data_IF_448725856874
#
_entry.id   IF_448725856874
#
_cell.length_a   1.000
_cell.length_b   1.000
_cell.length_c   1.000
_cell.angle_alpha   90.00
_cell.angle_beta   90.00
_cell.angle_gamma   90.00
#
_symmetry.space_group_name_H-M   'P 1'
#
loop_
_entity.id
_entity.type
_entity.pdbx_description
1 polymer ?
#
# COMPACT_ATOMS: atom_id res chain seq x y z
N UNK A 1 -9.88 28.04 27.66
CA UNK A 1 -8.41 27.19 28.85
C UNK A 1 -7.75 26.30 28.04
N UNK A 2 -7.04 25.66 28.46
CA UNK A 2 -5.27 24.79 27.85
C UNK A 2 -5.95 23.49 26.91
N UNK A 3 -5.46 23.76 25.60
CA UNK A 3 -5.53 22.61 25.01
C UNK A 3 -4.48 21.78 25.24
N UNK A 4 -5.06 20.02 25.12
CA UNK A 4 -4.58 19.42 25.62
C UNK A 4 -4.42 17.98 24.21
N UNK A 5 -3.44 18.34 23.04
CA UNK A 5 -3.62 17.70 21.88
C UNK A 5 -2.68 16.18 22.82
N UNK A 6 -2.84 15.28 23.34
CA UNK A 6 -2.64 13.90 23.67
C UNK A 6 -2.29 13.02 22.14
N UNK A 7 -0.67 13.09 22.29
CA UNK A 7 0.22 12.20 20.99
C UNK A 7 0.03 10.87 21.38
N UNK A 8 -1.11 10.09 20.42
CA UNK A 8 -1.02 8.46 20.86
C UNK A 8 -0.20 8.24 19.52
N UNK A 9 1.61 7.91 20.27
CA UNK A 9 2.46 7.31 19.81
C UNK A 9 2.30 5.64 19.27
N UNK A 10 1.67 5.00 17.94
CA UNK A 10 1.92 3.62 17.51
C UNK A 10 3.09 2.87 17.31
N UNK A 11 3.45 2.46 18.62
CA UNK A 11 4.68 1.37 18.64
C UNK A 11 3.89 0.25 17.81
N UNK A 12 4.81 -0.14 16.86
CA UNK A 12 4.40 -1.34 16.05
C UNK A 12 5.68 -2.32 16.58
N UNK A 13 4.72 -3.47 17.10
CA UNK A 13 5.22 -4.64 17.63
C UNK A 13 5.69 -5.66 16.88
N UNK A 14 7.41 -5.29 16.83
CA UNK A 14 7.78 -6.65 15.54
C UNK A 14 7.65 -7.54 16.29
N UNK A 15 7.30 -8.62 15.80
CA UNK A 15 6.91 -10.36 15.56
C UNK A 15 7.95 -10.99 15.06
N UNK A 16 9.04 -11.17 16.34
CA UNK A 16 10.08 -11.88 15.72
C UNK A 16 9.76 -13.51 16.03
N UNK A 17 9.03 -13.81 14.75
CA UNK A 17 8.91 -15.78 14.25
C UNK A 17 10.64 -15.84 13.53
N UNK A 18 11.42 -16.51 14.33
CA UNK A 18 12.63 -17.36 14.00
C UNK A 18 12.31 -18.14 12.98
N UNK A 19 12.86 -18.09 11.49
CA UNK A 19 12.87 -19.22 10.44
C UNK A 19 14.04 -19.97 10.49
N UNK A 20 14.44 -20.76 10.66
CA UNK A 20 15.46 -21.97 10.85
C UNK A 20 15.34 -22.84 9.47
N UNK A 21 16.41 -22.46 8.41
CA UNK A 21 16.63 -23.21 7.18
C UNK A 21 15.91 -23.98 6.31
N UNK A 22 16.28 -23.58 4.98
CA UNK A 22 17.06 -24.48 4.04
C UNK A 22 18.01 -24.06 2.92
N UNK A 23 19.07 -24.43 3.42
CA UNK A 23 20.09 -24.30 2.01
C UNK A 23 20.26 -24.98 1.02
N UNK A 24 19.43 -24.73 -0.06
CA UNK A 24 19.74 -25.55 -1.13
C UNK A 24 20.28 -24.44 -2.13
N UNK A 25 22.03 -24.61 -2.84
CA UNK A 25 22.50 -23.83 -4.18
C UNK A 25 22.44 -24.13 -4.59
N UNK A 26 21.71 -23.08 -5.50
CA UNK A 26 22.01 -22.97 -7.15
C UNK A 26 22.65 -21.31 -7.81
N UNK A 27 24.17 -21.87 -8.03
CA UNK A 27 25.00 -20.65 -8.87
C UNK A 27 24.34 -20.32 -9.91
N UNK A 28 23.63 -19.24 -9.95
CA UNK A 28 23.85 -18.22 -11.07
C UNK A 28 24.80 -17.20 -11.33
N UNK A 29 25.73 -17.40 -11.99
CA UNK A 29 26.57 -15.58 -12.31
C UNK A 29 26.70 -14.87 -12.73
N UNK A 30 26.23 -14.08 -12.07
CA UNK A 30 26.09 -12.31 -12.23
C UNK A 30 26.89 -12.32 -12.09
N UNK A 31 26.95 -11.61 -13.45
CA UNK A 31 28.14 -10.28 -14.29
C UNK A 31 28.24 -8.93 -13.41
N UNK A 32 28.41 -8.48 -12.45
CA UNK A 32 28.34 -7.34 -12.15
C UNK A 32 29.38 -6.45 -12.38
N UNK A 33 29.48 -5.64 -13.32
CA UNK A 33 30.04 -4.89 -13.21
C UNK A 33 30.29 -4.01 -12.58
N UNK A 34 30.98 -3.32 -11.55
CA UNK A 34 30.09 -2.68 -10.28
C UNK A 34 31.45 -1.20 -10.73
N UNK A 35 30.32 -0.50 -11.27
CA UNK A 35 30.65 0.98 -11.63
C UNK A 35 30.23 1.72 -10.26
N UNK A 36 31.50 1.76 -9.45
CA UNK A 36 31.71 2.09 -7.71
C UNK A 36 31.42 3.72 -8.29
N UNK A 37 30.38 3.97 -7.80
CA UNK A 37 29.84 5.58 -7.92
C UNK A 37 30.44 6.08 -6.47
N UNK A 38 31.21 7.33 -6.31
CA UNK A 38 31.04 7.59 -4.93
C UNK A 38 30.41 9.03 -4.36
N UNK A 39 29.84 8.60 -3.69
CA UNK A 39 28.21 8.84 -2.82
C UNK A 39 28.95 10.46 -2.27
N UNK A 40 30.45 10.88 -2.60
CA UNK A 40 30.52 12.03 -2.13
C UNK A 40 30.05 13.48 -2.56
N UNK A 41 29.65 14.61 -1.79
CA UNK A 41 29.15 15.46 -2.69
C UNK A 41 30.87 15.90 -3.42
N UNK A 42 30.61 16.78 -4.90
CA UNK A 42 31.41 17.22 -5.78
C UNK A 42 32.45 17.64 -4.43
N UNK A 43 33.67 18.12 -5.18
CA UNK A 43 34.96 18.96 -4.49
C UNK A 43 34.31 20.57 -4.85
N UNK A 44 34.83 21.52 -4.43
CA UNK A 44 34.38 22.98 -5.02
C UNK A 44 35.59 23.16 -6.22
N UNK A 45 36.31 21.89 -6.46
CA UNK A 45 37.45 22.32 -7.78
C UNK A 45 36.34 21.14 -8.73
N UNK A 46 35.56 20.63 -8.67
CA UNK A 46 34.91 19.48 -9.52
C UNK A 46 34.01 20.47 -9.89
N UNK A 47 33.33 21.57 -8.93
CA UNK A 47 31.83 22.39 -9.24
C UNK A 47 32.40 24.02 -10.07
N UNK A 48 33.89 24.33 -9.88
CA UNK A 48 34.39 25.41 -10.75
C UNK A 48 34.89 24.94 -12.22
N UNK A 49 35.30 23.36 -12.26
CA UNK A 49 35.52 22.79 -13.68
C UNK A 49 34.25 22.52 -14.58
N UNK A 50 32.73 22.70 -13.71
CA UNK A 50 31.50 22.64 -14.35
C UNK A 50 30.97 23.96 -14.86
N UNK A 51 31.37 25.17 -13.77
CA UNK A 51 31.16 26.48 -14.09
C UNK A 51 31.78 27.23 -15.68
N UNK A 52 32.74 26.42 -15.80
CA UNK A 52 33.69 26.49 -16.66
C UNK A 52 33.17 26.22 -18.00
N UNK A 53 32.59 25.02 -18.23
CA UNK A 53 31.39 24.83 -19.09
C UNK A 53 30.29 25.39 -19.90
N UNK A 54 29.51 25.67 -18.76
CA UNK A 54 28.65 26.55 -18.84
C UNK A 54 27.98 27.97 -18.10
N UNK A 55 28.64 28.96 -18.65
CA UNK A 55 28.74 30.86 -18.30
C UNK A 55 27.32 31.07 -17.96
N UNK A 56 26.33 30.64 -18.91
CA UNK A 56 25.07 31.30 -18.51
C UNK A 56 23.96 30.07 -19.10
N UNK A 57 22.49 30.30 -19.11
CA UNK A 57 21.54 29.27 -19.22
C UNK A 57 21.51 30.30 -21.13
N UNK A 58 21.07 31.54 -21.27
CA UNK A 58 21.06 31.80 -22.73
C UNK A 58 21.70 31.13 -23.77
N UNK A 59 23.58 30.82 -23.07
CA UNK A 59 23.99 29.92 -24.16
C UNK A 59 23.80 28.46 -24.20
N UNK A 60 23.01 27.81 -23.40
CA UNK A 60 22.28 26.79 -23.51
C UNK A 60 21.41 26.43 -24.44
N UNK A 61 20.38 27.28 -24.77
CA UNK A 61 19.36 27.56 -25.49
C UNK A 61 19.69 26.57 -27.00
N UNK A 62 18.92 25.57 -26.88
CA UNK A 62 18.81 24.97 -28.43
C UNK A 62 19.83 23.83 -28.04
N UNK A 63 19.91 23.13 -26.87
CA UNK A 63 20.60 22.35 -26.13
C UNK A 63 20.31 21.55 -24.51
N UNK A 64 19.13 22.34 -24.29
CA UNK A 64 18.67 22.07 -23.14
C UNK A 64 17.94 20.48 -22.53
N UNK A 65 17.71 19.90 -23.66
CA UNK A 65 16.99 18.78 -23.91
C UNK A 65 18.39 17.79 -23.80
N UNK A 66 19.82 18.40 -24.31
CA UNK A 66 20.66 17.18 -24.18
C UNK A 66 21.69 17.14 -22.42
N UNK A 67 21.21 18.59 -22.10
CA UNK A 67 22.26 18.91 -21.38
C UNK A 67 21.35 18.37 -19.79
N UNK A 68 19.82 18.01 -20.05
CA UNK A 68 19.09 17.79 -18.82
C UNK A 68 19.15 16.09 -18.96
N UNK A 69 19.73 15.34 -19.74
CA UNK A 69 20.14 13.91 -19.46
C UNK A 69 21.39 13.80 -19.36
N UNK A 70 22.40 14.84 -19.07
CA UNK A 70 23.52 14.85 -18.65
C UNK A 70 23.56 15.13 -16.54
N UNK A 71 24.18 14.07 -16.20
CA UNK A 71 24.15 14.33 -14.39
C UNK A 71 24.71 15.99 -14.09
N UNK A 72 25.91 16.48 -15.02
CA UNK A 72 26.21 17.79 -14.54
C UNK A 72 25.51 19.12 -15.17
N UNK A 73 24.95 18.79 -16.47
CA UNK A 73 24.03 19.82 -17.23
C UNK A 73 23.12 19.80 -16.25
N UNK A 74 22.22 18.81 -15.97
CA UNK A 74 21.36 19.17 -15.62
C UNK A 74 21.28 19.40 -14.13
N UNK A 75 22.27 19.36 -13.30
CA UNK A 75 22.84 20.21 -11.88
C UNK A 75 22.48 21.36 -12.26
N UNK A 76 23.67 22.40 -13.61
CA UNK A 76 23.76 23.32 -13.83
C UNK A 76 22.30 23.72 -13.76
N UNK A 77 21.01 23.71 -14.45
CA UNK A 77 19.91 24.37 -15.13
C UNK A 77 19.07 24.00 -13.50
N UNK A 78 19.39 23.17 -12.95
CA UNK A 78 18.24 23.37 -11.55
C UNK A 78 19.18 24.27 -10.85
N UNK A 79 20.27 24.50 -10.77
CA UNK A 79 21.02 25.81 -9.79
C UNK A 79 20.52 26.96 -10.30
N UNK A 80 20.56 26.99 -12.11
CA UNK A 80 20.18 28.41 -12.79
C UNK A 80 18.71 28.31 -12.34
N UNK A 81 17.74 27.64 -12.50
CA UNK A 81 16.68 28.40 -11.73
C UNK A 81 15.66 28.64 -10.70
N UNK A 82 17.49 27.73 -9.41
CA UNK A 82 17.06 28.75 -8.28
C UNK A 82 18.00 30.32 -8.35
N UNK A 83 18.78 30.21 -9.00
CA UNK A 83 19.36 31.71 -8.98
C UNK A 83 18.75 32.43 -9.79
N UNK A 84 18.49 32.51 -10.76
CA UNK A 84 17.67 33.34 -11.70
C UNK A 84 15.82 33.14 -11.67
N UNK A 85 15.63 32.38 -11.12
CA UNK A 85 13.83 32.06 -11.17
C UNK A 85 13.69 32.16 -12.77
N UNK A 86 12.32 33.20 -12.57
CA UNK A 86 11.26 32.63 -13.67
C UNK A 86 12.23 32.85 -14.98
N UNK A 87 13.35 34.03 -15.11
CA UNK A 87 13.89 34.24 -16.32
C UNK A 87 14.52 32.47 -16.73
N UNK A 88 15.45 32.17 -15.87
CA UNK A 88 15.93 31.31 -16.39
C UNK A 88 14.98 29.85 -16.93
N UNK A 89 13.78 29.86 -16.08
CA UNK A 89 12.86 28.78 -16.09
C UNK A 89 12.17 29.19 -17.73
N UNK A 90 11.76 30.49 -18.11
CA UNK A 90 11.17 30.94 -18.88
C UNK A 90 12.18 30.52 -20.66
N UNK A 91 13.60 31.05 -20.43
CA UNK A 91 14.24 30.21 -21.31
C UNK A 91 14.34 28.45 -21.46
N UNK A 92 14.49 28.07 -20.91
CA UNK A 92 14.15 26.68 -20.62
C UNK A 92 12.82 25.89 -21.36
N UNK A 93 11.72 26.47 -20.84
CA UNK A 93 10.54 25.91 -20.85
C UNK A 93 10.34 25.34 -22.32
N UNK A 94 9.92 25.74 -23.37
CA UNK A 94 10.09 25.15 -24.36
C UNK A 94 10.44 24.37 -25.02
N UNK A 95 12.17 24.29 -24.60
CA UNK A 95 12.73 22.75 -24.89
C UNK A 95 12.60 21.72 -23.90
N UNK A 96 11.94 21.49 -22.66
CA UNK A 96 11.46 20.75 -21.89
C UNK A 96 10.51 20.36 -22.21
N UNK A 97 9.22 21.60 -22.52
CA UNK A 97 7.98 20.89 -22.41
C UNK A 97 7.89 20.09 -23.77
N UNK A 98 8.66 20.21 -24.63
CA UNK A 98 8.72 19.59 -26.42
C UNK A 98 9.25 17.87 -25.72
N UNK A 99 9.96 17.38 -25.21
CA UNK A 99 10.47 16.41 -24.49
C UNK A 99 9.94 16.05 -23.36
N UNK A 100 9.29 16.67 -22.52
CA UNK A 100 8.51 16.44 -21.46
C UNK A 100 8.36 14.71 -20.43
N UNK A 101 8.10 13.91 -21.53
CA UNK A 101 7.56 12.47 -21.75
C UNK A 101 9.02 11.99 -21.55
N UNK A 102 9.81 12.33 -22.17
CA UNK A 102 11.13 11.82 -22.57
C UNK A 102 11.80 11.93 -20.82
N UNK A 103 12.01 13.38 -20.52
CA UNK A 103 12.22 14.04 -19.90
C UNK A 103 11.93 13.26 -18.60
N UNK A 104 10.83 13.31 -18.14
CA UNK A 104 10.19 12.94 -16.95
C UNK A 104 10.87 11.26 -16.41
N UNK A 105 11.03 10.76 -17.73
CA UNK A 105 11.51 9.35 -17.99
C UNK A 105 12.96 8.72 -17.36
N UNK A 106 13.68 10.13 -17.83
CA UNK A 106 15.22 10.10 -17.98
C UNK A 106 15.96 9.79 -16.32
N UNK A 107 16.80 9.20 -16.56
CA UNK A 107 17.76 8.75 -14.65
C UNK A 107 18.04 10.02 -14.07
N UNK A 108 18.19 11.62 -14.89
CA UNK A 108 18.39 12.81 -15.13
C UNK A 108 17.39 13.80 -14.98
N UNK A 109 17.19 13.86 -15.97
CA UNK A 109 16.18 14.77 -16.82
C UNK A 109 14.81 14.88 -15.45
N UNK A 110 14.75 13.74 -15.43
CA UNK A 110 13.21 13.78 -14.05
C UNK A 110 13.52 14.53 -12.94
N UNK A 111 14.55 14.87 -12.38
CA UNK A 111 14.70 15.82 -11.36
C UNK A 111 14.66 17.40 -11.91
N UNK A 112 15.20 17.89 -13.70
CA UNK A 112 15.03 18.89 -13.43
C UNK A 112 13.74 19.25 -13.93
N UNK A 113 12.73 18.79 -14.49
CA UNK A 113 11.18 18.60 -14.58
C UNK A 113 10.93 19.01 -13.58
N UNK A 114 10.94 18.11 -12.38
CA UNK A 114 10.53 18.26 -10.95
C UNK A 114 10.75 19.58 -10.22
N UNK A 115 11.83 19.82 -10.75
CA UNK A 115 12.64 21.43 -10.24
C UNK A 115 12.04 22.38 -11.22
N UNK A 116 11.46 22.48 -12.33
CA UNK A 116 10.88 22.95 -13.33
C UNK A 116 9.35 23.39 -12.58
N UNK A 117 8.46 22.18 -12.32
CA UNK A 117 7.02 22.24 -11.73
C UNK A 117 7.18 23.01 -10.22
N UNK A 118 8.51 23.32 -9.59
CA UNK A 118 8.60 23.94 -8.02
C UNK A 118 8.40 25.40 -8.58
N UNK A 119 8.96 25.65 -9.49
CA UNK A 119 9.83 27.28 -10.31
C UNK A 119 8.50 28.02 -11.40
N UNK A 120 8.07 27.10 -12.30
CA UNK A 120 7.15 27.69 -13.08
C UNK A 120 6.27 28.00 -12.76
N UNK A 121 5.62 28.90 -13.65
CA UNK A 121 3.95 29.89 -13.08
C UNK A 121 3.46 28.85 -13.30
N UNK A 122 1.55 29.13 -12.96
CA UNK A 122 0.70 28.12 -13.17
C UNK A 122 0.33 27.94 -14.39
N UNK A 123 0.35 28.89 -15.57
CA UNK A 123 0.35 29.26 -16.95
C UNK A 123 1.36 27.14 -17.28
N UNK A 124 2.77 27.62 -16.86
CA UNK A 124 3.67 26.65 -17.49
C UNK A 124 3.46 25.49 -16.84
N UNK A 125 2.84 25.62 -15.39
CA UNK A 125 2.83 24.01 -14.71
C UNK A 125 1.61 23.43 -15.81
N UNK A 126 0.35 24.23 -15.95
CA UNK A 126 -0.35 23.90 -16.72
C UNK A 126 -0.84 23.32 -18.43
N UNK A 127 0.60 23.72 -18.55
CA UNK A 127 1.31 23.14 -20.07
C UNK A 127 1.94 22.24 -19.70
N UNK A 128 3.01 21.84 -18.76
CA UNK A 128 3.69 20.30 -18.61
C UNK A 128 2.26 19.34 -18.20
N UNK A 129 1.01 19.86 -17.68
CA UNK A 129 0.41 18.82 -17.21
C UNK A 129 -0.37 18.46 -18.45
N UNK A 130 -0.95 19.54 -19.09
CA UNK A 130 -1.48 18.94 -20.73
C UNK A 130 -0.58 18.07 -21.85
N UNK A 131 0.48 18.58 -22.00
CA UNK A 131 1.97 17.84 -22.54
C UNK A 131 1.79 16.40 -22.24
N UNK A 132 1.88 15.79 -20.86
CA UNK A 132 1.67 14.60 -20.63
C UNK A 132 0.58 13.71 -20.02
N UNK A 133 -0.85 14.40 -20.54
CA UNK A 133 -2.22 14.01 -20.25
C UNK A 133 -2.33 13.26 -21.86
N UNK A 134 -1.81 13.55 -22.77
CA UNK A 134 -2.36 13.14 -24.35
C UNK A 134 -2.14 11.38 -24.10
N UNK A 135 -2.91 11.24 -25.30
CA UNK A 135 -2.78 9.68 -25.96
C UNK A 135 -2.27 9.19 -26.99
N UNK A 136 -0.98 8.72 -27.04
CA UNK A 136 -0.39 9.16 -28.54
C UNK A 136 -0.88 8.14 -29.20
N UNK A 137 -0.69 8.46 -30.36
CA UNK A 137 -1.65 7.65 -31.81
C UNK A 137 -0.57 6.50 -31.92
N UNK A 138 0.44 5.87 -31.36
CA UNK A 138 1.22 4.83 -31.20
C UNK A 138 0.93 3.86 -30.07
N UNK A 139 0.34 4.46 -28.57
CA UNK A 139 -0.39 3.94 -27.47
C UNK A 139 -0.22 2.36 -27.70
N UNK A 140 0.18 1.68 -27.67
CA UNK A 140 -0.72 0.28 -27.93
C UNK A 140 -1.58 -0.42 -26.89
N UNK A 141 -2.16 0.16 -25.61
CA UNK A 141 -3.01 0.57 -24.66
C UNK A 141 -3.48 1.25 -24.30
N UNK A 142 -3.41 2.76 -25.31
CA UNK A 142 -4.23 3.42 -25.74
C UNK A 142 -4.20 4.20 -23.99
N UNK A 143 -3.01 4.24 -23.12
CA UNK A 143 -3.28 5.19 -21.88
C UNK A 143 -2.86 6.18 -22.32
N UNK A 144 -2.92 7.71 -21.22
CA UNK A 144 -2.19 8.76 -21.04
C UNK A 144 -0.72 8.56 -20.90
N UNK A 145 -0.04 9.31 -21.32
CA UNK A 145 1.53 9.52 -21.06
C UNK A 145 1.91 9.42 -19.30
N UNK A 146 0.66 10.09 -18.90
CA UNK A 146 0.76 10.44 -17.39
C UNK A 146 0.82 9.64 -17.12
N UNK A 147 0.26 8.28 -17.49
CA UNK A 147 -0.42 6.89 -16.56
C UNK A 147 1.38 6.28 -17.14
N UNK A 148 2.13 5.91 -18.45
CA UNK A 148 2.91 5.80 -18.32
C UNK A 148 4.25 6.26 -17.61
N UNK A 149 4.39 7.71 -17.35
CA UNK A 149 5.00 7.83 -16.60
C UNK A 149 5.10 7.76 -15.29
N UNK A 150 4.22 7.64 -14.69
CA UNK A 150 3.86 7.20 -13.13
C UNK A 150 4.23 5.92 -13.09
N UNK A 151 4.05 4.33 -14.13
CA UNK A 151 4.89 3.60 -13.54
C UNK A 151 6.37 3.48 -13.94
N UNK A 152 6.84 4.66 -14.64
CA UNK A 152 8.47 4.39 -14.73
C UNK A 152 9.01 4.55 -13.63
N UNK A 153 10.15 3.82 -13.37
CA UNK A 153 10.88 3.75 -11.99
C UNK A 153 11.59 5.55 -11.68
N UNK A 154 11.59 6.04 -12.88
CA UNK A 154 11.95 7.69 -12.37
C UNK A 154 11.29 8.62 -12.43
N UNK A 155 9.71 8.48 -13.27
CA UNK A 155 8.92 9.06 -14.04
C UNK A 155 8.39 9.56 -12.58
N UNK A 156 7.62 8.10 -12.03
CA UNK A 156 7.24 8.09 -10.61
C UNK A 156 6.98 9.11 -10.02
N UNK A 157 8.51 10.27 -9.90
CA UNK A 157 8.70 11.20 -9.00
C UNK A 157 8.10 12.90 -9.67
N UNK A 158 7.95 12.80 -10.67
CA UNK A 158 7.97 13.78 -11.55
C UNK A 158 6.85 13.63 -11.43
N UNK A 159 5.41 12.91 -11.41
CA UNK A 159 4.48 12.98 -11.40
C UNK A 159 3.87 13.18 -10.17
N UNK A 160 4.53 12.53 -9.39
CA UNK A 160 4.28 12.78 -7.57
C UNK A 160 4.42 14.66 -7.17
N UNK A 161 5.28 14.82 -7.96
CA UNK A 161 5.86 16.47 -7.77
C UNK A 161 4.73 16.98 -7.99
N UNK A 162 4.19 16.80 -9.41
CA UNK A 162 3.01 17.45 -10.20
C UNK A 162 2.12 17.26 -9.57
N UNK A 163 1.19 15.99 -8.97
CA UNK A 163 0.59 16.29 -8.18
C UNK A 163 0.52 16.89 -6.85
N UNK A 164 1.34 16.87 -6.38
CA UNK A 164 1.33 17.98 -4.74
C UNK A 164 1.38 19.38 -5.08
N UNK A 165 1.69 19.82 -6.44
CA UNK A 165 1.67 21.17 -6.73
C UNK A 165 0.65 21.92 -7.72
N UNK A 166 -0.30 20.99 -8.08
CA UNK A 166 -1.95 21.24 -8.81
C UNK A 166 -2.44 21.83 -7.66
N UNK A 167 -2.78 23.43 -8.57
CA UNK A 167 -3.83 24.68 -8.00
C UNK A 167 -4.84 24.56 -8.11
N UNK A 168 -4.90 24.72 -9.89
CA UNK A 168 -6.47 25.15 -9.86
C UNK A 168 -7.85 23.62 -10.18
N UNK A 169 -9.29 23.40 -10.35
CA UNK A 169 -10.00 22.94 -10.68
C UNK A 169 -9.85 22.10 -11.70
N UNK A 170 -9.08 23.09 -12.75
CA UNK A 170 -8.46 22.62 -13.77
C UNK A 170 -7.56 21.85 -14.22
N UNK A 171 -6.74 22.20 -13.42
CA UNK A 171 -5.81 21.15 -13.59
C UNK A 171 -5.70 19.78 -12.75
N UNK A 172 -6.64 19.65 -11.36
CA UNK A 172 -6.82 18.79 -10.69
C UNK A 172 -7.69 17.91 -12.12
N UNK A 173 -8.64 18.28 -12.43
CA UNK A 173 -9.68 17.44 -13.27
C UNK A 173 -9.30 17.21 -14.70
N UNK A 174 -8.00 17.59 -15.13
CA UNK A 174 -7.11 16.99 -16.18
C UNK A 174 -6.42 15.99 -16.01
N UNK A 175 -5.48 15.96 -14.72
CA UNK A 175 -4.70 14.82 -13.81
C UNK A 175 -5.77 13.37 -13.81
N UNK A 176 -6.53 13.89 -12.98
CA UNK A 176 -7.52 12.64 -12.72
C UNK A 176 -8.19 12.17 -13.69
N UNK A 177 -8.25 12.96 -14.36
CA UNK A 177 -8.85 12.28 -15.91
C UNK A 177 -7.62 11.64 -16.98
N UNK A 178 -6.93 12.29 -16.87
CA UNK A 178 -5.56 11.19 -17.17
C UNK A 178 -5.35 10.24 -16.23
N UNK A 179 -5.31 9.97 -15.10
CA UNK A 179 -5.07 8.81 -14.67
C UNK A 179 -5.98 7.55 -14.55
N UNK A 180 -6.80 8.14 -14.80
CA UNK A 180 -8.53 7.59 -14.54
C UNK A 180 -8.36 5.71 -14.90
N UNK A 181 -8.46 6.02 -16.18
CA UNK A 181 -7.56 4.46 -17.23
C UNK A 181 -7.22 3.77 -16.88
N UNK A 182 -5.64 3.89 -16.06
CA UNK A 182 -4.65 3.13 -15.60
C UNK A 182 -4.85 2.89 -14.07
N UNK A 183 -5.68 3.34 -13.58
CA UNK A 183 -5.65 3.61 -11.89
C UNK A 183 -5.46 2.18 -11.27
N UNK A 184 -6.60 1.12 -11.98
CA UNK A 184 -6.09 0.14 -11.22
C UNK A 184 -4.85 -0.86 -11.43
N UNK A 185 -3.81 -0.65 -12.55
CA UNK A 185 -2.58 -1.14 -12.98
C UNK A 185 -1.91 -0.14 -11.89
N UNK A 186 -2.34 1.43 -12.06
CA UNK A 186 -1.13 1.83 -10.79
C UNK A 186 -1.40 1.90 -9.38
N UNK A 187 -2.24 1.27 -8.92
CA UNK A 187 -2.47 0.63 -7.80
C UNK A 187 -2.10 -0.57 -7.56
N UNK A 188 -1.58 -1.58 -8.34
CA UNK A 188 -0.87 -2.72 -8.23
C UNK A 188 0.95 -2.31 -8.34
N UNK A 189 0.85 -1.72 -9.34
CA UNK A 189 2.65 -1.20 -9.92
C UNK A 189 3.39 -0.80 -8.44
N UNK A 190 4.51 -1.24 -8.92
CA UNK A 190 5.76 -0.49 -7.85
C UNK A 190 6.22 0.53 -7.51
N UNK A 191 5.37 1.77 -8.83
CA UNK A 191 5.96 2.86 -8.67
C UNK A 191 4.73 3.43 -8.85
N UNK A 192 3.70 3.02 -9.56
CA UNK A 192 3.01 4.10 -9.71
C UNK A 192 1.70 3.34 -8.16
N UNK A 193 1.73 2.91 -7.29
CA UNK A 193 0.85 3.05 -6.39
C UNK A 193 1.54 4.26 -5.48
N UNK A 194 2.04 4.84 -5.60
CA UNK A 194 2.96 5.54 -4.77
C UNK A 194 1.96 7.18 -5.18
N UNK A 195 1.82 7.26 -6.85
CA UNK A 195 1.17 8.21 -7.26
C UNK A 195 0.21 8.04 -6.78
N UNK A 196 -0.96 7.40 -7.01
CA UNK A 196 -1.40 7.05 -5.81
C UNK A 196 -2.03 7.43 -4.79
N UNK A 197 -1.29 6.90 -3.96
CA UNK A 197 -1.22 7.27 -2.46
C UNK A 197 -1.19 8.71 -2.51
N UNK A 198 -0.07 9.49 -3.50
CA UNK A 198 0.29 11.31 -3.35
C UNK A 198 -1.59 11.60 -3.90
N UNK A 199 -2.20 11.15 -4.32
CA UNK A 199 -3.71 11.82 -4.76
C UNK A 199 -4.46 11.93 -3.60
N UNK A 200 -4.38 10.63 -3.18
CA UNK A 200 -5.14 10.37 -1.71
C UNK A 200 -4.72 11.47 -0.61
N UNK A 201 -3.02 11.86 -0.53
CA UNK A 201 -3.25 12.97 0.18
C UNK A 201 -2.97 14.52 0.26
N UNK A 202 -3.18 14.25 -1.16
CA UNK A 202 -3.37 15.80 -1.90
C UNK A 202 -4.15 16.76 -2.09
N UNK A 203 -5.09 15.88 -3.06
CA UNK A 203 -6.45 16.11 -3.39
C UNK A 203 -7.86 15.80 -2.79
N UNK A 204 -9.02 16.27 -2.99
CA UNK A 204 -10.00 16.71 -2.10
C UNK A 204 -10.90 14.96 -2.17
N UNK A 205 -11.81 14.57 -1.19
CA UNK A 205 -12.44 13.91 -1.72
C UNK A 205 -12.65 13.52 -2.63
N UNK A 206 -13.73 14.35 -3.53
CA UNK A 206 -14.34 14.43 -4.17
C UNK A 206 -13.68 14.00 -5.48
N UNK A 207 -12.51 14.66 -5.66
CA UNK A 207 -11.71 14.74 -6.70
C UNK A 207 -11.08 12.88 -6.75
N UNK A 208 -10.77 12.78 -5.91
CA UNK A 208 -10.07 10.81 -5.39
C UNK A 208 -11.30 9.96 -5.92
N UNK A 209 -12.76 10.22 -5.84
CA UNK A 209 -13.42 9.55 -6.12
C UNK A 209 -13.23 8.29 -7.01
N UNK A 210 -13.24 8.66 -8.43
CA UNK A 210 -12.30 7.91 -9.28
C UNK A 210 -11.09 6.65 -8.80
N UNK A 211 -10.66 6.54 -7.70
CA UNK A 211 -10.01 5.94 -6.83
C UNK A 211 -10.54 5.13 -6.47
N UNK A 212 -11.57 5.24 -5.60
CA UNK A 212 -12.73 4.98 -4.68
C UNK A 212 -13.20 3.71 -5.34
N UNK A 213 -14.16 4.34 -6.84
CA UNK A 213 -14.70 3.32 -7.69
C UNK A 213 -14.46 2.41 -7.90
N UNK A 214 -12.64 2.89 -8.61
CA UNK A 214 -12.19 1.05 -8.91
C UNK A 214 -11.62 0.58 -8.20
N UNK A 215 -11.69 1.18 -6.73
CA UNK A 215 -11.05 -0.04 -5.69
C UNK A 215 -12.40 -0.83 -5.26
N UNK A 216 -13.41 -0.45 -5.57
CA UNK A 216 -14.67 -0.80 -5.22
C UNK A 216 -14.84 -2.36 -6.10
N UNK A 217 -14.74 -1.76 -7.58
CA UNK A 217 -14.93 -2.57 -8.45
C UNK A 217 -14.32 -3.61 -8.67
N UNK A 218 -12.95 -3.58 -8.23
CA UNK A 218 -11.50 -4.06 -8.78
C UNK A 218 -11.19 -4.78 -7.13
N UNK A 219 -12.09 -4.77 -6.27
CA UNK A 219 -12.03 -5.22 -4.55
C UNK A 219 -10.73 -6.27 -4.59
N UNK A 220 -11.39 -7.31 -5.05
CA UNK A 220 -10.81 -8.81 -4.87
C UNK A 220 -9.52 -8.71 -5.82
N UNK A 221 -9.32 -8.15 -6.71
CA UNK A 221 -7.73 -7.81 -7.59
C UNK A 221 -6.63 -7.52 -6.89
N UNK A 222 -7.17 -5.98 -6.65
CA UNK A 222 -6.31 -4.98 -5.56
C UNK A 222 -5.95 -5.62 -4.36
N UNK A 223 -6.87 -6.37 -3.37
CA UNK A 223 -6.77 -6.83 -2.22
C UNK A 223 -6.03 -7.97 -2.13
N UNK A 224 -5.52 -8.72 -3.27
CA UNK A 224 -4.69 -9.87 -3.52
C UNK A 224 -3.93 -9.30 -4.00
N UNK A 225 -3.48 -8.26 -4.54
CA UNK A 225 -1.97 -7.75 -4.95
C UNK A 225 -0.68 -7.14 -3.50
N UNK A 226 0.09 -8.01 -3.91
CA UNK A 226 1.19 -7.14 -2.76
C UNK A 226 1.10 -5.24 -2.64
N UNK A 227 0.92 -5.03 -3.58
CA UNK A 227 0.93 -3.45 -3.42
C UNK A 227 -0.41 -2.79 -3.32
N UNK A 228 -2.01 -3.76 -3.90
CA UNK A 228 -2.83 -3.09 -3.86
C UNK A 228 -3.75 -3.03 -2.99
N UNK A 229 -2.60 -4.37 -1.42
CA UNK A 229 -3.45 -4.13 -0.60
C UNK A 229 -3.11 -3.06 0.81
N UNK A 230 -1.71 -3.04 0.15
CA UNK A 230 -1.46 -1.33 1.17
C UNK A 230 -2.32 0.06 0.79
N UNK A 231 -1.95 -0.42 -0.79
CA UNK A 231 -3.27 1.08 -1.17
C UNK A 231 -4.36 1.27 -0.90
N UNK A 232 -5.28 -0.43 -0.90
CA UNK A 232 -6.88 -0.36 -0.23
C UNK A 232 -7.09 0.03 0.95
N UNK A 233 -5.81 -0.18 2.02
CA UNK A 233 -6.07 0.46 3.45
C UNK A 233 -5.30 1.69 3.86
N UNK A 234 -5.07 2.35 2.26
CA UNK A 234 -4.63 3.99 2.05
C UNK A 234 -5.97 4.49 1.68
N UNK A 235 -6.50 3.35 1.22
CA UNK A 235 -8.45 4.40 0.76
C UNK A 235 -9.23 4.48 1.53
N UNK A 236 -9.03 3.25 2.71
CA UNK A 236 -9.86 3.31 3.89
C UNK A 236 -9.61 5.01 4.79
N UNK A 237 -8.34 4.85 4.77
CA UNK A 237 -7.54 5.56 6.23
C UNK A 237 -8.21 7.01 6.01
N UNK A 238 -7.92 7.51 4.31
CA UNK A 238 -8.34 8.96 3.92
C UNK A 238 -10.14 9.31 3.08
N UNK A 239 -10.59 7.86 3.20
CA UNK A 239 -12.01 7.60 2.70
C UNK A 239 -12.98 9.14 3.58
N UNK A 240 -13.94 9.67 2.79
CA UNK A 240 -15.18 10.30 3.86
C UNK A 240 -15.92 9.21 4.36
N UNK A 241 -16.99 9.42 4.86
CA UNK A 241 -18.22 8.17 5.19
C UNK A 241 -18.73 7.54 4.12
N UNK A 242 -19.20 8.73 2.88
CA UNK A 242 -19.90 8.27 2.08
C UNK A 242 -18.87 7.45 1.12
N UNK A 243 -17.46 7.25 0.93
CA UNK A 243 -16.70 6.70 0.20
C UNK A 243 -16.55 5.22 1.14
N UNK A 244 -16.40 5.54 2.39
CA UNK A 244 -15.34 4.33 2.98
C UNK A 244 -16.31 3.14 3.19
N UNK A 245 -18.00 3.78 3.68
CA UNK A 245 -18.66 2.65 4.04
C UNK A 245 -19.04 1.45 3.13
N UNK A 246 -19.24 2.35 1.42
CA UNK A 246 -19.18 1.52 0.77
C UNK A 246 -18.00 0.28 0.00
N UNK A 247 -17.07 0.74 0.39
CA UNK A 247 -15.64 0.62 0.35
C UNK A 247 -15.53 -1.21 1.34
N UNK A 248 -15.42 -0.58 2.42
CA UNK A 248 -15.35 -1.35 3.52
C UNK A 248 -16.47 -2.91 3.28
N UNK A 249 -17.63 -2.30 3.23
CA UNK A 249 -18.88 -2.99 2.87
C UNK A 249 -18.76 -4.24 1.84
N UNK A 250 -17.91 -3.44 0.53
CA UNK A 250 -17.49 -4.34 -0.49
C UNK A 250 -16.34 -5.41 -0.29
N UNK A 251 -15.64 -5.04 0.68
CA UNK A 251 -14.07 -6.16 1.60
C UNK A 251 -14.61 -6.74 2.15
N UNK A 252 -15.67 -6.56 2.88
CA UNK A 252 -16.18 -7.39 4.13
C UNK A 252 -17.32 -8.68 3.23
N UNK A 253 -17.74 -8.47 2.30
CA UNK A 253 -18.78 -8.98 1.70
C UNK A 253 -17.55 -10.20 0.71
N UNK A 254 -16.42 -9.92 0.76
CA UNK A 254 -15.37 -10.98 0.36
C UNK A 254 -14.86 -11.36 0.86
N UNK A 255 -14.94 -11.28 2.43
CA UNK A 255 -13.72 -11.74 3.68
C UNK A 255 -13.68 -13.28 3.46
N UNK A 256 -14.55 -14.22 3.06
CA UNK A 256 -14.49 -15.48 2.61
C UNK A 256 -13.10 -15.91 2.21
N UNK A 257 -13.02 -15.20 0.69
CA UNK A 257 -11.84 -15.25 -0.84
C UNK A 257 -10.67 -14.56 0.29
N UNK A 258 -11.27 -13.04 0.40
CA UNK A 258 -9.75 -12.27 0.87
C UNK A 258 -9.07 -12.97 2.08
N UNK A 259 -9.75 -13.60 2.76
CA UNK A 259 -9.14 -14.39 4.35
C UNK A 259 -7.81 -15.50 4.28
N UNK A 260 -8.37 -15.93 2.94
CA UNK A 260 -7.18 -17.21 2.42
C UNK A 260 -6.36 -16.65 1.68
N UNK A 261 -6.18 -15.47 1.26
CA UNK A 261 -4.96 -15.11 0.40
C UNK A 261 -3.89 -14.36 1.08
N UNK A 262 -3.02 -14.14 0.89
CA UNK A 262 -1.32 -13.91 1.53
C UNK A 262 -1.26 -12.60 1.67
N UNK A 263 -2.01 -11.39 0.82
CA UNK A 263 -2.18 -10.52 1.36
C UNK A 263 -3.51 -9.68 1.34
N UNK A 264 -5.06 -10.22 0.88
CA UNK A 264 -6.06 -10.13 0.84
C UNK A 264 -6.24 -10.55 2.50
N UNK A 265 -5.82 -11.29 3.49
CA UNK A 265 -6.23 -11.43 5.06
C UNK A 265 -5.62 -10.49 5.52
N UNK A 266 -4.49 -9.20 5.31
CA UNK A 266 -4.11 -8.19 5.94
C UNK A 266 -5.50 -7.11 5.64
N UNK A 267 -5.79 -6.61 4.42
CA UNK A 267 -7.16 -6.15 4.22
C UNK A 267 -8.35 -6.64 5.03
N UNK A 268 -8.53 -7.81 5.16
CA UNK A 268 -9.99 -8.06 6.48
C UNK A 268 -9.47 -7.94 7.79
N UNK A 269 -8.25 -8.16 8.20
CA UNK A 269 -7.67 -8.06 9.68
C UNK A 269 -7.85 -6.51 9.67
N UNK A 270 -7.66 -5.68 8.74
CA UNK A 270 -7.63 -4.14 8.63
C UNK A 270 -8.61 -3.68 9.10
N UNK A 271 -10.17 -4.25 8.25
CA UNK A 271 -11.80 -3.86 8.62
C UNK A 271 -11.71 -4.49 10.04
N UNK A 272 -11.34 -5.44 10.31
CA UNK A 272 -11.72 -5.63 12.23
C UNK A 272 -11.06 -5.05 13.00
N UNK A 273 -10.18 -4.36 12.93
CA UNK A 273 -9.54 -3.48 13.66
C UNK A 273 -9.66 -1.62 13.67
N UNK A 274 -10.79 -1.52 12.54
CA UNK A 274 -11.66 0.13 12.49
C UNK A 274 -12.54 0.30 14.11
N UNK A 275 -12.90 -1.17 14.28
CA UNK A 275 -13.68 -0.88 15.26
C UNK A 275 -15.27 -0.74 15.04
N UNK A 276 -15.61 -0.71 13.73
CA UNK A 276 -16.64 -0.51 12.75
C UNK A 276 -18.06 -1.69 12.96
N UNK A 277 -18.70 -1.57 14.05
CA UNK A 277 -19.21 -3.22 14.78
C UNK A 277 -20.40 -3.88 13.21
N UNK A 278 -20.76 -2.76 12.81
CA UNK A 278 -21.11 -3.12 11.91
C UNK A 278 -20.55 -4.57 10.86
N UNK A 279 -19.11 -3.43 10.68
CA UNK A 279 -18.79 -4.35 9.17
C UNK A 279 -18.11 -5.66 9.79
N UNK A 280 -17.50 -5.37 11.17
CA UNK A 280 -16.88 -6.77 12.21
C UNK A 280 -17.80 -7.56 12.43
N UNK A 281 -19.45 -7.79 12.16
CA UNK A 281 -20.32 -8.40 12.30
C UNK A 281 -20.36 -9.33 10.64
N UNK A 282 -20.54 -7.97 9.62
CA UNK A 282 -20.33 -8.77 8.41
C UNK A 282 -19.59 -9.58 8.25
N UNK A 283 -18.19 -9.60 8.47
CA UNK A 283 -17.48 -10.17 7.99
C UNK A 283 -17.30 -11.78 8.86
N UNK A 284 -17.89 -11.60 10.31
CA UNK A 284 -17.92 -12.49 10.85
C UNK A 284 -19.11 -13.21 10.46
N UNK A 285 -20.30 -13.05 9.62
CA UNK A 285 -21.04 -13.89 8.85
C UNK A 285 -20.98 -14.21 7.44
N UNK A 286 -19.99 -13.45 6.74
CA UNK A 286 -19.30 -13.96 5.55
C UNK A 286 -18.25 -15.37 5.71
N UNK A 287 -17.78 -15.50 7.23
CA UNK A 287 -17.28 -16.60 7.39
C UNK A 287 -17.99 -17.92 7.93
N UNK A 288 -18.88 -17.42 8.20
CA UNK A 288 -20.11 -18.59 8.68
C UNK A 288 -20.13 -19.91 8.00
N UNK A 289 -19.96 -20.83 8.72
CA UNK A 289 -19.76 -22.53 7.84
C UNK A 289 -18.46 -22.76 7.55
N UNK A 290 -17.44 -21.95 7.53
CA UNK A 290 -16.30 -22.31 7.11
C UNK A 290 -15.26 -22.03 8.27
N UNK A 291 -15.37 -21.63 9.81
CA UNK A 291 -14.44 -21.51 10.65
C UNK A 291 -13.63 -22.53 11.22
N UNK A 292 -13.86 -23.79 11.09
CA UNK A 292 -13.11 -24.80 10.79
C UNK A 292 -11.73 -24.74 10.36
N UNK A 293 -11.96 -25.10 9.03
CA UNK A 293 -11.43 -25.39 7.78
C UNK A 293 -10.24 -23.54 7.43
N UNK A 294 -10.87 -22.70 7.66
CA UNK A 294 -10.24 -21.44 7.68
C UNK A 294 -8.99 -21.06 9.15
N UNK A 295 -9.69 -22.00 9.81
CA UNK A 295 -8.53 -22.30 11.13
C UNK A 295 -7.47 -22.92 11.38
N UNK A 296 -7.77 -23.60 10.43
CA UNK A 296 -6.47 -24.87 10.02
C UNK A 296 -5.48 -23.89 8.62
N UNK A 297 -5.73 -22.83 8.03
CA UNK A 297 -4.43 -22.82 7.30
C UNK A 297 -3.80 -21.35 7.57
N UNK A 298 -3.07 -21.03 6.45
CA UNK A 298 -1.82 -20.13 7.15
C UNK A 298 -2.00 -18.49 7.28
N UNK A 299 -2.92 -18.29 6.65
CA UNK A 299 -3.59 -16.92 6.63
C UNK A 299 -4.87 -16.80 7.49
N UNK A 300 -5.61 -17.12 7.28
CA UNK A 300 -7.07 -17.62 7.37
C UNK A 300 -7.17 -17.30 9.20
N UNK A 301 -6.47 -18.37 9.78
CA UNK A 301 -6.50 -18.46 11.14
C UNK A 301 -6.05 -17.25 11.69
N UNK A 302 -5.56 -16.27 11.08
CA UNK A 302 -5.34 -14.89 12.11
C UNK A 302 -6.43 -14.27 11.85
N UNK A 303 -7.55 -14.28 10.53
CA UNK A 303 -8.51 -13.83 10.86
C UNK A 303 -9.58 -14.05 11.52
N UNK A 304 -9.84 -15.35 12.03
CA UNK A 304 -10.16 -16.05 12.70
C UNK A 304 -10.25 -15.63 14.31
N UNK A 305 -9.18 -15.85 14.60
CA UNK A 305 -8.16 -15.33 15.66
C UNK A 305 -8.92 -14.13 16.19
N UNK A 306 -8.64 -13.13 15.27
CA UNK A 306 -9.25 -11.56 15.14
C UNK A 306 -10.59 -11.55 15.43
N UNK A 307 -11.76 -12.34 14.68
CA UNK A 307 -12.85 -12.31 15.12
C UNK A 307 -13.47 -12.91 16.52
N UNK A 308 -12.21 -13.53 17.01
CA UNK A 308 -13.00 -14.57 18.15
C UNK A 308 -12.56 -13.53 19.63
N UNK A 309 -11.46 -12.52 19.14
CA UNK A 309 -10.47 -11.40 19.99
C UNK A 309 -11.30 -10.09 20.19
N UNK A 310 -12.68 -9.65 19.03
CA UNK A 310 -12.90 -8.22 19.23
C UNK A 310 -13.79 -8.27 20.60
N UNK A 311 -13.59 -7.19 20.90
CA UNK A 311 -13.68 -6.54 22.55
C UNK A 311 -15.39 -6.34 22.56
N UNK A 312 -15.82 -5.82 21.13
CA UNK A 312 -16.90 -5.28 21.00
C UNK A 312 -18.06 -6.09 21.91
N UNK A 313 -18.86 -5.50 22.88
CA UNK A 313 -20.07 -6.36 23.46
C UNK A 313 -21.50 -6.60 22.51
N UNK A 314 -21.34 -5.77 21.25
CA UNK A 314 -22.41 -6.08 20.35
C UNK A 314 -22.08 -7.14 19.63
N UNK A 315 -21.09 -7.45 19.49
CA UNK A 315 -20.57 -8.86 18.58
C UNK A 315 -20.66 -10.12 19.77
N UNK A 316 -20.91 -10.14 20.67
CA UNK A 316 -20.75 -11.23 21.74
C UNK A 316 -21.69 -12.55 21.16
N UNK A 317 -22.73 -12.23 20.59
CA UNK A 317 -23.49 -13.22 19.43
C UNK A 317 -22.76 -13.83 18.46
N UNK A 318 -21.98 -12.61 17.91
CA UNK A 318 -21.52 -13.22 16.68
C UNK A 318 -20.65 -14.55 17.37
N UNK A 319 -19.07 -13.80 18.17
CA UNK A 319 -18.36 -14.91 18.76
C UNK A 319 -19.03 -15.70 19.20
N UNK A 320 -19.90 -15.94 20.15
CA UNK A 320 -20.58 -17.00 20.77
C UNK A 320 -20.79 -18.02 19.33
N UNK A 321 -21.43 -17.72 18.26
CA UNK A 321 -21.71 -18.38 17.38
C UNK A 321 -20.43 -19.14 16.69
N UNK A 322 -19.17 -18.19 16.38
CA UNK A 322 -18.39 -18.74 15.85
C UNK A 322 -17.75 -20.02 16.63
N UNK A 323 -17.81 -19.56 18.14
CA UNK A 323 -17.27 -20.87 18.96
C UNK A 323 -18.01 -22.06 18.86
N UNK A 324 -19.55 -22.14 18.76
CA UNK A 324 -19.96 -23.31 18.56
C UNK A 324 -19.74 -23.84 17.59
N UNK A 325 -19.17 -23.14 16.18
CA UNK A 325 -19.05 -23.83 14.76
C UNK A 325 -18.10 -24.52 14.96
N UNK A 326 -16.77 -23.73 15.85
CA UNK A 326 -15.52 -24.56 15.88
C UNK A 326 -15.92 -25.65 16.74
N UNK A 327 -16.25 -25.74 18.14
CA UNK A 327 -16.76 -26.39 18.97
C UNK A 327 -17.41 -28.03 18.42
N UNK A 328 -18.47 -27.81 17.90
CA UNK A 328 -19.53 -28.42 17.13
C UNK A 328 -18.83 -29.39 15.68
N UNK A 329 -17.76 -28.89 15.18
CA UNK A 329 -16.85 -29.25 14.25
C UNK A 329 -16.53 -30.35 13.94
N UNK A 330 -16.93 -31.41 12.88
CA UNK A 330 -16.04 -32.94 13.11
C UNK A 330 -14.40 -32.14 12.61
N UNK A 331 -13.84 -31.22 12.45
CA UNK A 331 -12.90 -31.33 12.65
C UNK A 331 -11.73 -30.75 14.01
N UNK A 332 -12.70 -31.10 14.74
CA UNK A 332 -12.24 -30.57 16.34
C UNK A 332 -10.57 -31.52 16.58
N UNK A 333 -11.12 -32.75 16.43
CA UNK A 333 -9.61 -33.18 16.36
C UNK A 333 -8.46 -32.93 15.79
N UNK A 334 -8.26 -32.32 13.93
CA UNK A 334 -7.93 -32.40 13.20
C UNK A 334 -6.91 -30.86 14.33
N UNK A 335 -8.18 -30.15 14.69
CA UNK A 335 -7.65 -28.45 14.62
C UNK A 335 -6.99 -28.96 16.26
N UNK A 336 -6.49 -29.66 17.37
CA UNK A 336 -6.14 -29.60 17.99
C UNK A 336 -4.74 -29.77 17.55
N UNK A 337 -5.15 -30.57 16.77
CA UNK A 337 -3.14 -31.13 16.38
C UNK A 337 -2.89 -30.47 14.77
N UNK A 338 -3.35 -29.35 14.40
CA UNK A 338 -3.21 -28.80 13.42
C UNK A 338 -1.95 -27.23 13.41
N UNK A 339 -0.91 -26.72 12.78
CA UNK A 339 -0.13 -25.74 13.03
C UNK A 339 -0.89 -24.73 13.01
N UNK A 340 -1.73 -24.24 13.08
CA UNK A 340 -2.38 -23.66 13.12
C UNK A 340 -3.81 -23.35 13.23
N UNK A 341 -4.44 -24.21 13.36
CA UNK A 341 -5.43 -24.59 14.65
C UNK A 341 -5.57 -24.60 15.76
N UNK A 342 -4.27 -25.11 16.50
CA UNK A 342 -4.45 -25.02 17.63
C UNK A 342 -3.83 -23.68 18.39
N UNK A 343 -3.80 -22.93 17.66
CA UNK A 343 -4.07 -20.93 18.39
C UNK A 343 -5.48 -20.75 17.89
N UNK A 344 -6.15 -21.40 17.38
CA UNK A 344 -7.53 -20.82 16.93
C UNK A 344 -8.27 -21.51 18.22
N UNK A 345 -7.79 -22.89 18.66
CA UNK A 345 -8.51 -23.35 19.80
C UNK A 345 -8.16 -22.55 21.45
N UNK A 346 -6.71 -22.38 21.03
CA UNK A 346 -6.40 -21.71 22.09
C UNK A 346 -6.86 -20.17 22.23
N UNK A 347 -7.33 -19.61 21.48
CA UNK A 347 -8.07 -18.05 21.55
C UNK A 347 -9.49 -18.52 21.96
N UNK A 348 -9.71 -19.42 21.52
CA UNK A 348 -11.39 -19.77 21.50
C UNK A 348 -11.61 -19.78 23.18
N UNK A 349 -10.34 -20.79 24.00
CA UNK A 349 -10.53 -20.86 25.15
C UNK A 349 -10.48 -20.57 26.46
N UNK A 350 -9.59 -18.91 25.44
CA UNK A 350 -8.79 -17.51 26.18
C UNK A 350 -10.44 -16.85 26.40
N UNK A 351 -11.27 -16.38 25.10
CA UNK A 351 -11.93 -15.72 25.07
C UNK A 351 -13.86 -16.48 25.66
N UNK A 352 -13.77 -17.46 25.96
CA UNK A 352 -15.03 -18.19 26.42
C UNK A 352 -15.17 -17.84 27.79
N UNK A 353 -15.98 -17.83 28.22
CA UNK A 353 -16.58 -17.97 29.68
C UNK A 353 -17.96 -18.44 30.12
N UNK A 354 -18.32 -18.83 31.53
CA UNK A 354 -19.18 -19.64 32.11
C UNK A 354 -19.84 -20.66 31.22
N UNK A 355 -21.28 -21.07 31.12
CA UNK A 355 -21.44 -22.43 30.32
C UNK A 355 -20.75 -22.39 29.03
N UNK A 356 -20.87 -21.57 28.28
CA UNK A 356 -19.98 -21.85 26.64
C UNK A 356 -18.58 -22.41 27.19
N UNK A 357 -17.86 -21.78 28.33
CA UNK A 357 -16.59 -22.24 28.16
C UNK A 357 -16.43 -23.85 28.66
N UNK A 358 -17.47 -24.02 29.86
CA UNK A 358 -17.74 -25.78 30.27
C UNK A 358 -17.58 -26.63 29.03
N UNK A 359 -18.81 -26.46 28.19
CA UNK A 359 -19.46 -27.00 26.96
C UNK A 359 -18.06 -27.28 25.88
N UNK A 360 -17.39 -26.20 25.89
CA UNK A 360 -15.87 -26.23 25.01
C UNK A 360 -14.82 -26.98 25.48
N UNK A 361 -14.78 -27.04 27.10
CA UNK A 361 -14.17 -27.63 27.84
C UNK A 361 -14.41 -29.10 27.74
N UNK A 362 -15.69 -29.94 27.93
CA UNK A 362 -16.09 -31.06 27.77
C UNK A 362 -15.89 -31.62 26.65
N UNK A 363 -15.97 -30.66 25.37
CA UNK A 363 -16.29 -31.40 24.28
C UNK A 363 -14.66 -31.68 23.66
N UNK A 364 -13.94 -30.65 24.52
CA UNK A 364 -12.30 -30.92 23.81
C UNK A 364 -11.54 -32.24 24.71
N UNK A 365 -12.48 -32.68 26.00
CA UNK A 365 -11.67 -33.94 26.83
C UNK A 365 -11.28 -35.17 26.31
N UNK A 366 -12.34 -35.57 25.58
CA UNK A 366 -12.38 -36.79 24.77
C UNK A 366 -10.70 -36.65 24.21
N UNK A 367 -10.21 -35.73 23.55
CA UNK A 367 -9.54 -35.43 22.60
C UNK A 367 -7.89 -35.38 23.35
N UNK A 368 -7.99 -35.30 24.90
CA UNK A 368 -6.86 -35.19 25.77
C UNK A 368 -5.50 -36.12 25.72
N UNK A 369 -5.92 -37.37 24.83
CA UNK A 369 -4.46 -38.46 24.77
C UNK A 369 -4.50 -38.18 23.95
N UNK A 370 -4.85 -37.63 22.52
CA UNK A 370 -4.07 -36.85 21.15
C UNK A 370 -2.92 -35.63 21.41
N UNK A 371 -3.54 -34.75 22.22
CA UNK A 371 -3.23 -33.34 23.04
C UNK A 371 -1.84 -33.61 24.23
N UNK A 372 -1.89 -34.82 24.63
CA UNK A 372 -0.90 -34.92 25.42
C UNK A 372 0.89 -35.59 24.83
N UNK A 373 0.64 -35.98 23.30
CA UNK A 373 1.50 -36.52 23.02
C UNK A 373 1.70 -35.71 21.36
N UNK A 374 1.16 -34.32 21.33
CA UNK A 374 1.34 -33.41 20.34
C UNK A 374 2.31 -32.29 20.83
N UNK A 375 3.11 -31.35 19.86
CA UNK A 375 3.93 -30.33 20.26
C UNK A 375 3.10 -29.75 20.41
N UNK A 376 2.05 -29.20 20.04
CA UNK A 376 1.06 -28.05 20.14
C UNK A 376 0.66 -28.36 21.19
N UNK A 377 -0.08 -29.00 22.08
CA UNK A 377 -0.80 -30.07 23.15
C UNK A 377 -0.45 -28.93 24.49
N UNK A 378 0.51 -28.83 24.82
CA UNK A 378 0.75 -28.27 26.58
C UNK A 378 0.40 -26.90 26.36
N UNK A 379 -0.23 -26.10 25.72
CA UNK A 379 -0.72 -24.70 26.09
C UNK A 379 -2.18 -24.85 25.91
N UNK A 380 -2.89 -25.75 25.65
CA UNK A 380 -3.81 -25.81 25.51
C UNK A 380 -4.41 -27.16 26.06
N UNK A 381 -3.57 -27.77 27.21
CA UNK A 381 -3.65 -28.92 28.76
C UNK A 381 -3.65 -28.05 29.57
N UNK A 382 -2.50 -26.39 29.42
CA UNK A 382 -2.58 -25.47 31.04
C UNK A 382 -3.74 -24.70 30.31
N UNK A 383 -4.01 -24.65 29.59
CA UNK A 383 -5.67 -23.41 29.60
C UNK A 383 -6.56 -24.46 30.20
N UNK A 384 -6.92 -25.43 29.69
CA UNK A 384 -7.84 -26.25 30.27
C UNK A 384 -8.00 -26.70 31.49
N UNK A 385 -6.93 -26.22 32.24
CA UNK A 385 -6.23 -26.74 33.88
C UNK A 385 -6.52 -25.26 34.52
N UNK A 386 -5.99 -24.50 34.03
CA UNK A 386 -6.06 -22.45 34.54
C UNK A 386 -7.65 -22.27 35.13
N UNK A 387 -8.55 -22.87 34.02
CA UNK A 387 -9.90 -22.61 34.00
C UNK A 387 -10.63 -23.39 34.92
N UNK A 388 -10.42 -24.06 36.18
CA UNK A 388 -10.92 -24.75 36.87
C UNK A 388 -10.77 -23.55 38.52
N UNK A 389 -10.99 -22.38 38.33
CA UNK A 389 -11.16 -21.63 39.24
C UNK A 389 -12.15 -20.53 38.66
#
# INVERSE_FOLDING_TARGET
GRDDRSRVGRTMGRNRSGDRGDRSGVGSQSLSGSVTRSDSPPSEAEIAEMDSRFVSVENCVGQISVLARDQHGCRFLQRKFDEEGAKAVDLCYDEIIAEAVELMMDPFGNYLVQKLIECCSDEQRSGVLRAVSVVRDDAVDGLPELVTIALNTHGTRAVQKLIEMLNSPEEVSLATSALRPGVVTLIKDLNGNHVIQRCLQRLSSEDNQFIYDAAKVHCVEIATHRHGCCVLQRCIDHAIDEQRRPLVHEIASQALVLSQDPFGNYVVQYILDLGLSWANGEVMTQLLGNYAELSMQKFSSNVVEKCLKLADSSLEKNRNTVVREIMQSPLLDRLLMDPYGNYVVQSTLTVTKGVLHTELVERIRPHLPLIKNSPFGKRILRLLLENKK
#
